data_IF_052319539590
#
_entry.id   IF_052319539590
#
_cell.length_a   1.000
_cell.length_b   1.000
_cell.length_c   1.000
_cell.angle_alpha   90.00
_cell.angle_beta   90.00
_cell.angle_gamma   90.00
#
_symmetry.space_group_name_H-M   'P 1'
#
loop_
_entity.id
_entity.type
_entity.pdbx_description
1 polymer ?
#
# COMPACT_ATOMS: atom_id res chain seq x y z
N UNK A 1 -14.42 54.93 33.23
CA UNK A 1 -14.75 54.38 32.52
C UNK A 1 -13.87 53.04 32.70
N UNK A 2 -13.94 51.33 32.70
CA UNK A 2 -13.18 50.78 32.48
C UNK A 2 -12.60 50.17 30.92
N UNK A 3 -11.14 50.06 31.17
CA UNK A 3 -10.50 49.76 29.40
C UNK A 3 -10.79 48.22 29.31
N UNK A 4 -10.77 48.00 27.51
CA UNK A 4 -10.58 46.41 27.20
C UNK A 4 -9.71 45.81 27.65
N UNK A 5 -10.17 44.46 27.99
CA UNK A 5 -9.03 43.91 27.86
C UNK A 5 -7.69 43.59 26.35
N UNK A 6 -6.48 43.13 26.62
CA UNK A 6 -6.11 42.87 24.98
C UNK A 6 -6.17 41.31 24.52
N UNK A 7 -6.56 41.93 23.31
CA UNK A 7 -6.76 40.55 22.14
C UNK A 7 -6.27 39.40 22.54
N UNK A 8 -6.60 38.40 22.95
CA UNK A 8 -5.54 37.38 23.09
C UNK A 8 -5.50 36.77 21.19
N UNK A 9 -4.05 36.70 20.74
CA UNK A 9 -3.99 35.78 19.53
C UNK A 9 -4.32 34.35 19.37
N UNK A 10 -4.84 34.20 19.00
CA UNK A 10 -5.13 32.67 18.16
C UNK A 10 -4.00 32.37 17.98
N UNK A 11 -3.66 30.63 18.25
CA UNK A 11 -2.46 30.28 17.64
C UNK A 11 -2.74 29.69 16.02
N UNK A 12 -1.77 30.10 15.11
CA UNK A 12 -2.15 28.93 13.79
C UNK A 12 -2.74 28.23 13.74
N UNK A 13 -3.90 27.87 13.57
CA UNK A 13 -4.35 26.41 13.02
C UNK A 13 -3.64 25.70 12.64
N UNK A 14 -3.36 24.51 13.33
CA UNK A 14 -2.28 23.17 12.97
C UNK A 14 -3.16 22.93 10.95
N UNK A 15 -1.95 22.71 10.86
CA UNK A 15 -1.91 22.44 8.88
C UNK A 15 -3.37 21.48 8.65
N UNK A 16 -4.27 21.69 7.74
CA UNK A 16 -5.64 20.89 7.91
C UNK A 16 -5.40 19.47 7.87
N UNK A 17 -5.31 18.29 8.21
CA UNK A 17 -4.93 17.13 7.67
C UNK A 17 -5.20 16.66 6.62
N UNK A 18 -4.18 16.18 5.54
CA UNK A 18 -3.71 16.07 4.41
C UNK A 18 -4.72 14.85 3.76
N UNK A 19 -5.28 14.94 3.19
CA UNK A 19 -6.38 13.20 3.02
C UNK A 19 -5.30 12.24 3.35
N UNK A 20 -5.98 11.23 3.98
CA UNK A 20 -5.01 10.15 3.99
C UNK A 20 -4.11 10.02 2.47
N UNK A 21 -2.88 10.03 2.03
CA UNK A 21 -2.23 9.84 0.82
C UNK A 21 -2.97 8.40 0.14
N UNK A 22 -3.18 8.40 -1.07
CA UNK A 22 -3.82 7.05 -1.74
C UNK A 22 -2.30 6.39 -1.99
N UNK A 23 -1.35 7.22 -1.44
CA UNK A 23 0.00 6.10 -1.66
C UNK A 23 0.30 4.87 -1.07
N UNK A 24 1.05 4.08 -1.91
CA UNK A 24 0.90 2.71 -1.56
C UNK A 24 2.88 2.20 -1.30
N UNK A 25 2.50 2.05 -0.06
CA UNK A 25 3.99 1.46 -0.19
C UNK A 25 3.91 -0.43 -0.34
N UNK A 26 4.88 -1.18 -1.32
CA UNK A 26 4.93 -2.15 -1.51
C UNK A 26 6.01 -2.90 -1.15
N UNK A 27 6.35 -3.89 -0.34
CA UNK A 27 6.81 -4.55 0.50
C UNK A 27 7.10 -5.82 -0.05
N UNK A 28 8.65 -6.51 -1.19
CA UNK A 28 8.06 -8.42 -1.10
C UNK A 28 9.30 -8.62 -0.08
N UNK A 29 9.16 -9.70 0.71
CA UNK A 29 10.29 -10.26 1.47
C UNK A 29 10.43 -11.74 0.40
N UNK A 30 11.96 -12.34 0.04
CA UNK A 30 11.97 -13.63 -0.28
C UNK A 30 12.45 -14.32 0.95
N UNK A 31 11.43 -15.41 1.07
CA UNK A 31 11.91 -16.06 2.38
C UNK A 31 13.51 -16.81 2.22
N UNK A 32 14.09 -17.15 1.23
CA UNK A 32 15.03 -18.05 0.86
C UNK A 32 16.39 -17.28 1.49
N UNK A 33 16.49 -15.49 1.07
CA UNK A 33 17.92 -15.07 1.21
C UNK A 33 17.35 -13.79 2.22
N UNK A 34 16.33 -13.68 3.06
CA UNK A 34 15.68 -12.80 3.63
C UNK A 34 15.98 -11.20 3.63
N UNK A 35 15.99 -11.15 2.01
CA UNK A 35 16.11 -9.79 1.20
C UNK A 35 14.84 -9.15 1.15
N UNK A 36 14.78 -8.06 0.98
CA UNK A 36 13.11 -7.53 1.57
C UNK A 36 13.63 -6.28 0.30
N UNK A 37 12.46 -6.68 -0.79
CA UNK A 37 12.71 -5.19 -1.59
C UNK A 37 11.49 -4.40 -1.43
N UNK A 38 11.52 -3.06 -1.84
CA UNK A 38 10.72 -1.87 -1.58
C UNK A 38 9.80 -1.46 -2.91
N UNK A 39 8.75 -1.13 -3.28
CA UNK A 39 8.65 -0.01 -4.22
C UNK A 39 7.37 0.94 -3.63
N UNK A 40 7.23 2.26 -4.56
CA UNK A 40 6.40 3.28 -4.13
C UNK A 40 5.19 3.21 -4.96
N UNK A 41 4.10 3.36 -4.70
CA UNK A 41 3.06 3.40 -5.82
C UNK A 41 2.40 5.10 -5.22
N UNK A 42 2.58 6.29 -6.35
CA UNK A 42 2.17 7.46 -5.72
C UNK A 42 0.90 7.40 -5.71
N UNK A 43 0.20 6.75 -6.73
CA UNK A 43 -1.60 6.92 -5.97
C UNK A 43 -2.23 5.55 -6.61
N UNK A 44 -3.72 5.68 -6.20
CA UNK A 44 -4.35 4.57 -6.08
C UNK A 44 -4.02 3.05 -5.05
N UNK A 45 -3.50 3.64 -4.16
CA UNK A 45 -2.82 2.29 -3.39
C UNK A 45 -3.94 1.60 -2.70
N UNK A 46 -5.47 1.64 -3.56
CA UNK A 46 -6.33 0.82 -2.94
C UNK A 46 -6.36 -0.59 -3.00
N UNK A 47 -6.73 -1.26 -2.57
CA UNK A 47 -6.59 -2.78 -2.73
C UNK A 47 -7.03 -3.31 -3.98
N UNK A 48 -8.48 -3.04 -4.68
CA UNK A 48 -8.53 -3.04 -6.01
C UNK A 48 -7.45 -3.13 -7.17
N UNK A 49 -6.54 -2.08 -6.93
CA UNK A 49 -5.64 -1.72 -7.91
C UNK A 49 -4.67 -2.58 -7.83
N UNK A 50 -3.83 -2.68 -6.29
CA UNK A 50 -3.16 -3.79 -6.15
C UNK A 50 -3.21 -5.49 -6.62
N UNK A 51 -4.69 -5.33 -6.42
CA UNK A 51 -5.28 -6.83 -6.72
C UNK A 51 -5.23 -7.21 -8.64
N UNK A 52 -5.46 -5.36 -9.25
CA UNK A 52 -5.49 -5.81 -10.57
C UNK A 52 -3.70 -5.89 -11.39
N UNK A 53 -3.12 -5.07 -10.45
CA UNK A 53 -1.49 -5.08 -10.49
C UNK A 53 -1.21 -6.99 -11.15
N UNK A 54 -1.57 -7.01 -9.68
CA UNK A 54 -0.85 -8.79 -9.28
C UNK A 54 -1.38 -9.46 -9.89
N UNK A 55 -3.28 -8.97 -10.56
CA UNK A 55 -3.38 -10.25 -10.95
C UNK A 55 -3.35 -9.58 -12.64
N UNK A 56 -2.34 -8.96 -13.07
CA UNK A 56 -2.01 -8.85 -14.71
C UNK A 56 -1.53 -10.13 -15.24
N UNK A 57 -0.65 -10.80 -14.63
CA UNK A 57 -0.12 -12.34 -15.07
C UNK A 57 -0.96 -13.60 -14.89
N UNK A 58 -2.15 -13.09 -14.30
CA UNK A 58 -3.31 -14.19 -14.76
C UNK A 58 -3.68 -13.92 -15.68
N UNK A 59 -4.34 -12.70 -16.12
CA UNK A 59 -5.17 -12.83 -17.01
C UNK A 59 -3.42 -12.57 -18.36
N UNK A 60 -2.93 -12.85 -18.33
CA UNK A 60 -2.04 -12.93 -19.73
C UNK A 60 -1.43 -14.54 -20.00
N UNK A 61 -1.50 -14.97 -18.97
CA UNK A 61 -1.25 -16.61 -18.43
C UNK A 61 -1.75 -17.61 -18.18
N UNK A 62 -3.45 -17.58 -17.70
CA UNK A 62 -4.16 -17.96 -16.74
C UNK A 62 -3.81 -18.33 -15.77
N UNK A 63 -2.73 -18.13 -14.86
CA UNK A 63 -1.96 -18.57 -14.05
C UNK A 63 -1.46 -17.07 -12.88
N UNK A 64 -1.67 -17.14 -11.60
CA UNK A 64 -1.04 -16.48 -10.56
C UNK A 64 0.68 -16.14 -10.35
N UNK A 65 1.34 -15.02 -10.07
CA UNK A 65 2.21 -14.98 -9.88
C UNK A 65 2.88 -16.01 -9.16
N UNK A 66 3.50 -17.19 -9.36
CA UNK A 66 3.75 -18.07 -8.74
C UNK A 66 5.55 -18.03 -8.17
N UNK A 67 6.23 -17.15 -8.89
CA UNK A 67 7.96 -17.04 -8.84
C UNK A 67 7.54 -15.47 -8.32
N UNK A 68 8.80 -14.79 -7.19
CA UNK A 68 9.67 -13.88 -7.16
C UNK A 68 9.67 -13.15 -8.35
N UNK A 69 10.64 -13.85 -9.25
CA UNK A 69 11.06 -13.25 -10.98
C UNK A 69 9.35 -12.45 -12.06
N UNK A 70 8.44 -13.30 -11.51
CA UNK A 70 6.97 -13.06 -11.77
C UNK A 70 6.48 -11.86 -11.13
N UNK A 71 6.92 -11.84 -9.71
CA UNK A 71 5.96 -10.88 -8.99
C UNK A 71 7.17 -9.41 -9.30
N UNK A 72 8.51 -9.70 -9.70
CA UNK A 72 9.40 -8.27 -9.77
C UNK A 72 9.44 -7.46 -11.28
N UNK A 73 8.29 -8.63 -12.38
CA UNK A 73 7.78 -8.07 -13.36
C UNK A 73 7.13 -6.61 -13.30
N UNK A 74 6.23 -7.60 -12.32
CA UNK A 74 4.79 -7.02 -12.10
C UNK A 74 5.05 -5.58 -11.24
N UNK A 75 5.94 -5.18 -10.45
CA UNK A 75 6.99 -4.35 -9.76
C UNK A 75 7.60 -3.32 -10.94
N UNK A 76 8.25 -4.09 -11.88
CA UNK A 76 9.50 -3.23 -12.76
C UNK A 76 8.61 -1.71 -13.22
N UNK A 77 7.87 -1.69 -13.71
CA UNK A 77 7.26 0.04 -13.46
C UNK A 77 7.29 0.50 -12.42
N UNK A 78 7.20 0.39 -11.57
CA UNK A 78 7.08 1.21 -10.12
C UNK A 78 8.40 1.40 -9.69
N UNK A 79 8.75 2.71 -8.79
CA UNK A 79 9.72 3.37 -8.22
C UNK A 79 10.31 2.30 -7.42
N UNK A 80 11.69 2.07 -7.24
CA UNK A 80 11.88 0.91 -6.39
C UNK A 80 12.76 1.82 -5.06
N UNK A 81 12.37 1.51 -3.89
CA UNK A 81 12.76 1.96 -2.43
C UNK A 81 14.37 0.96 -2.00
N UNK A 82 14.83 1.92 -1.47
CA UNK A 82 16.69 0.72 -1.33
C UNK A 82 16.09 0.63 0.53
N UNK A 83 15.18 1.58 1.19
CA UNK A 83 15.23 1.37 2.46
C UNK A 83 13.68 1.50 2.42
N UNK A 84 12.49 1.25 3.03
CA UNK A 84 10.94 1.28 3.46
C UNK A 84 11.24 2.73 4.61
N UNK A 85 12.03 2.16 5.71
CA UNK A 85 12.18 2.70 7.35
C UNK A 85 12.62 4.21 7.25
N UNK A 86 13.67 4.47 6.02
CA UNK A 86 14.30 5.74 5.49
C UNK A 86 13.78 6.75 4.58
N UNK A 87 12.98 6.27 4.12
CA UNK A 87 11.99 7.04 2.86
C UNK A 87 11.33 8.25 3.13
N UNK A 88 11.22 8.93 3.19
CA UNK A 88 10.19 10.42 4.11
C UNK A 88 8.78 10.20 3.17
N UNK A 89 8.76 9.52 2.24
CA UNK A 89 7.72 9.26 1.29
C UNK A 89 7.01 8.06 1.90
N UNK A 90 7.47 7.22 2.69
CA UNK A 90 7.22 6.07 3.38
C UNK A 90 6.03 6.54 4.75
N UNK A 91 6.26 7.48 4.73
CA UNK A 91 5.62 8.55 6.38
C UNK A 91 4.14 9.15 5.80
N UNK A 92 4.41 9.83 4.33
CA UNK A 92 2.62 9.88 3.96
C UNK A 92 1.98 8.68 3.45
N UNK A 93 2.41 7.29 3.37
CA UNK A 93 1.57 6.19 2.77
C UNK A 93 0.39 6.32 3.87
N UNK A 94 -0.75 6.45 2.83
CA UNK A 94 -1.58 6.10 3.08
C UNK A 94 -2.44 4.13 3.51
N UNK A 95 -1.47 2.95 2.49
CA UNK A 95 -1.40 1.92 2.30
C UNK A 95 0.06 1.24 2.42
N UNK A 96 -0.43 0.51 2.93
CA UNK A 96 0.61 -0.65 3.08
C UNK A 96 0.58 -1.81 2.55
N UNK A 97 1.52 -3.09 1.88
CA UNK A 97 1.35 -4.43 1.30
C UNK A 97 2.47 -5.09 1.24
N UNK A 98 2.77 -6.14 1.89
CA UNK A 98 3.66 -6.99 2.42
C UNK A 98 3.36 -7.99 1.51
N UNK A 99 4.18 -8.89 1.16
CA UNK A 99 4.00 -10.22 -0.10
C UNK A 99 4.94 -10.68 0.47
N UNK A 100 5.29 -11.77 1.10
CA UNK A 100 5.92 -12.49 1.57
C UNK A 100 5.86 -14.16 0.83
N UNK A 101 7.05 -14.41 0.27
CA UNK A 101 7.45 -16.14 -0.03
C UNK A 101 6.63 -17.26 0.71
N UNK A 102 6.28 -18.21 0.21
CA UNK A 102 5.82 -19.60 1.01
C UNK A 102 5.98 -20.48 -0.36
N UNK A 103 5.81 -22.02 0.67
CA UNK A 103 6.24 -23.16 -0.24
C UNK A 103 5.05 -23.42 -1.59
N UNK A 104 4.17 -22.52 -1.90
CA UNK A 104 3.18 -22.51 -3.44
C UNK A 104 2.85 -21.13 -3.67
N UNK A 105 3.73 -20.00 -3.09
CA UNK A 105 3.30 -19.26 -3.87
C UNK A 105 3.22 -17.92 -3.09
N UNK A 106 2.62 -16.61 -2.86
CA UNK A 106 2.76 -15.97 -1.96
C UNK A 106 1.47 -15.27 -1.35
N UNK A 107 1.58 -15.36 0.07
CA UNK A 107 0.70 -14.62 0.82
C UNK A 107 1.07 -12.75 0.87
N UNK A 108 -0.33 -12.43 0.93
CA UNK A 108 -0.56 -11.11 1.05
C UNK A 108 -1.16 -10.55 2.36
N UNK A 109 -0.61 -9.46 3.00
CA UNK A 109 -0.81 -8.77 4.56
C UNK A 109 -0.72 -7.24 4.25
N UNK A 110 -2.27 -6.30 4.54
CA UNK A 110 -1.81 -5.33 4.08
C UNK A 110 -2.79 -4.06 5.38
N UNK A 111 -2.31 -3.41 5.48
CA UNK A 111 -2.33 -2.23 6.04
C UNK A 111 -3.38 -0.75 6.01
N UNK A 112 -3.53 -0.09 6.62
CA UNK A 112 -3.76 1.10 6.56
C UNK A 112 -3.76 2.10 7.35
N UNK A 113 -3.02 3.28 6.79
CA UNK A 113 -2.87 4.60 7.63
C UNK A 113 -4.32 5.55 7.84
N UNK A 114 -4.77 5.60 8.96
CA UNK A 114 -5.59 6.65 8.97
C UNK A 114 -5.26 8.21 9.60
N UNK A 115 -5.88 9.27 8.92
CA UNK A 115 -5.56 10.57 9.29
C UNK A 115 -6.16 10.42 10.55
N UNK A 116 -5.24 10.74 11.74
CA UNK A 116 -5.52 11.15 13.43
C UNK A 116 -5.93 10.09 14.00
N UNK A 117 -5.09 8.59 13.22
CA UNK A 117 -5.06 7.80 14.11
C UNK A 117 -3.40 7.46 14.55
N UNK A 118 -2.72 6.64 15.74
CA UNK A 118 -1.36 6.55 15.49
C UNK A 118 -1.09 5.37 14.74
N UNK A 119 -0.24 5.23 14.25
CA UNK A 119 0.13 3.82 12.91
C UNK A 119 -1.10 3.45 12.33
N UNK A 120 -0.44 1.61 11.79
CA UNK A 120 -1.00 1.13 11.10
C UNK A 120 -1.97 -0.13 11.47
N UNK A 121 -3.27 0.40 10.84
CA UNK A 121 -4.14 -0.67 11.19
C UNK A 121 -4.44 -1.88 10.28
N UNK A 122 -4.57 -3.11 10.84
CA UNK A 122 -4.12 -4.11 9.67
C UNK A 122 -6.00 -4.61 9.08
N UNK A 123 -6.05 -4.46 7.72
CA UNK A 123 -7.28 -4.78 7.04
C UNK A 123 -6.93 -6.06 6.61
N UNK A 124 -6.24 -6.54 6.23
CA UNK A 124 -6.38 -8.18 5.63
C UNK A 124 -4.80 -8.48 6.58
N UNK A 125 -4.84 -10.11 6.83
CA UNK A 125 -3.87 -10.64 7.68
C UNK A 125 -3.22 -11.80 6.31
N UNK A 126 -2.23 -12.03 6.88
CA UNK A 126 -1.76 -13.24 5.71
C UNK A 126 -2.45 -14.09 4.57
N UNK A 127 -3.03 -13.21 3.89
CA UNK A 127 -3.71 -14.53 2.59
C UNK A 127 -3.33 -14.78 1.52
N UNK A 128 -3.71 -15.99 0.93
CA UNK A 128 -3.07 -16.83 0.06
C UNK A 128 -3.01 -15.25 -1.46
N UNK A 129 -2.31 -15.17 -2.60
CA UNK A 129 -2.11 -14.27 -3.38
C UNK A 129 -3.15 -14.13 -4.41
N UNK A 130 -3.86 -15.73 -4.75
CA UNK A 130 -4.94 -15.63 -5.47
C UNK A 130 -6.52 -15.59 -5.20
N UNK A 131 -6.23 -15.64 -3.83
CA UNK A 131 -7.27 -15.59 -2.61
C UNK A 131 -7.58 -13.69 -2.72
N UNK A 132 -6.26 -13.22 -2.69
CA UNK A 132 -6.60 -11.63 -2.69
C UNK A 132 -6.92 -11.09 -3.71
N UNK A 133 -6.62 -11.27 -4.92
CA UNK A 133 -6.50 -11.20 -6.15
C UNK A 133 -8.44 -11.35 -6.80
N UNK A 134 -8.90 -12.57 -6.15
CA UNK A 134 -10.27 -12.63 -6.49
C UNK A 134 -11.17 -11.81 -5.60
N UNK A 135 -10.43 -11.71 -4.15
CA UNK A 135 -11.30 -10.98 -3.68
C UNK A 135 -11.68 -9.24 -3.46
N UNK A 136 -10.60 -8.55 -4.54
CA UNK A 136 -10.21 -7.34 -5.09
C UNK A 136 -10.23 -6.82 -5.95
N UNK A 137 -9.81 -7.76 -6.90
CA UNK A 137 -9.65 -7.53 -8.13
C UNK A 137 -11.05 -7.81 -8.79
N UNK A 138 -12.14 -6.84 -8.75
CA UNK A 138 -13.95 -6.75 -9.17
C UNK A 138 -13.71 -7.80 -10.51
N UNK A 139 -14.83 -8.14 -10.77
CA UNK A 139 -15.14 -8.52 -12.52
C UNK A 139 -15.03 -7.61 -12.94
N UNK A 140 -14.50 -7.66 -14.20
CA UNK A 140 -14.78 -6.27 -15.15
C UNK A 140 -15.89 -6.20 -15.67
N UNK A 141 -16.89 -6.04 -14.80
CA UNK A 141 -18.79 -5.63 -15.25
C UNK A 141 -19.22 -4.46 -14.89
N UNK A 142 -19.08 -3.46 -15.12
CA UNK A 142 -20.36 -2.65 -14.77
C UNK A 142 -20.24 -1.16 -16.06
N UNK A 143 -20.83 -1.49 -17.08
CA UNK A 143 -21.07 -0.46 -17.91
C UNK A 143 -20.36 -0.05 -19.21
N UNK A 144 -20.74 -1.20 -19.96
CA UNK A 144 -21.32 -0.43 -21.17
C UNK A 144 -21.02 0.25 -22.64
#
# INVERSE_FOLDING_TARGET
MPTPPPAAAFPPSAPASLPASSAALISLVDPRCGDQMHWWLEADGFPQRIAGLLGAPLRSSGQPATTTLELLEVFSPLPVLPAAAAHPACRTAGYRYLLCGHRHGFRLSCWRQHPGTPGWQRRCGPMALPAFIRHFAAPRDASS
#
